data_IF_908491267372
#
_entry.id   IF_908491267372
#
_cell.length_a   1.000
_cell.length_b   1.000
_cell.length_c   1.000
_cell.angle_alpha   90.00
_cell.angle_beta   90.00
_cell.angle_gamma   90.00
#
_symmetry.space_group_name_H-M   'P 1'
#
loop_
_entity.id
_entity.type
_entity.pdbx_description
1 polymer ?
#
# COMPACT_ATOMS: atom_id res chain seq x y z
N UNK A 1 23.90 -16.54 -0.17
CA UNK A 1 22.92 -17.57 -0.63
C UNK A 1 21.47 -17.55 0.19
N UNK A 2 21.43 -18.07 1.53
CA UNK A 2 21.19 -18.24 2.31
C UNK A 2 20.24 -17.55 2.77
N UNK A 3 20.82 -16.43 3.81
CA UNK A 3 20.19 -15.66 4.17
C UNK A 3 18.96 -14.52 2.80
N UNK A 4 19.38 -13.93 1.41
CA UNK A 4 18.71 -13.90 0.41
C UNK A 4 17.47 -14.45 0.24
N UNK A 5 17.34 -15.92 0.40
CA UNK A 5 16.75 -17.39 -0.01
C UNK A 5 15.49 -16.78 1.34
N UNK A 6 16.25 -16.65 2.46
CA UNK A 6 15.38 -16.30 3.61
C UNK A 6 14.23 -14.96 3.67
N UNK A 7 15.37 -13.99 3.12
CA UNK A 7 14.47 -12.53 2.87
C UNK A 7 13.26 -12.80 2.02
N UNK A 8 13.68 -13.56 0.87
CA UNK A 8 12.71 -13.42 -0.08
C UNK A 8 11.38 -14.16 0.29
N UNK A 9 11.60 -15.74 0.85
CA UNK A 9 10.66 -16.40 1.54
C UNK A 9 10.05 -15.82 3.19
N UNK A 10 10.66 -15.08 3.58
CA UNK A 10 9.68 -14.57 4.30
C UNK A 10 8.79 -13.09 3.77
N UNK A 11 9.46 -12.40 2.99
CA UNK A 11 8.80 -11.61 2.09
C UNK A 11 7.59 -11.98 1.41
N UNK A 12 7.83 -13.08 0.77
CA UNK A 12 6.34 -13.87 0.40
C UNK A 12 5.43 -14.46 1.97
N UNK A 13 5.79 -15.03 2.55
CA UNK A 13 4.84 -15.02 4.18
C UNK A 13 4.47 -14.00 4.54
N UNK A 14 4.75 -12.53 4.22
CA UNK A 14 4.46 -11.20 5.03
C UNK A 14 2.77 -10.91 3.91
N UNK A 15 3.36 -11.01 2.75
CA UNK A 15 2.64 -11.19 1.51
C UNK A 15 1.70 -12.12 1.71
N UNK A 16 1.45 -12.93 2.27
CA UNK A 16 0.76 -13.91 1.83
C UNK A 16 -0.56 -13.84 3.08
N UNK A 17 0.11 -13.58 4.58
CA UNK A 17 -0.32 -12.78 5.50
C UNK A 17 -1.68 -11.85 5.45
N UNK A 18 -0.66 -10.46 4.76
CA UNK A 18 -1.28 -9.38 4.18
C UNK A 18 -2.95 -9.50 3.63
N UNK A 19 -2.73 -10.87 2.61
CA UNK A 19 -3.87 -11.07 1.56
C UNK A 19 -4.46 -12.01 2.19
N UNK A 20 -4.26 -12.94 3.62
CA UNK A 20 -4.98 -13.91 4.33
C UNK A 20 -6.12 -12.22 4.61
N UNK A 21 -5.50 -11.75 5.56
CA UNK A 21 -6.27 -10.77 6.67
C UNK A 21 -7.36 -9.64 6.09
N UNK A 22 -6.57 -9.64 4.90
CA UNK A 22 -7.48 -8.45 3.73
C UNK A 22 -8.47 -9.36 3.05
N UNK A 23 -8.34 -10.61 3.16
CA UNK A 23 -9.30 -11.53 2.24
C UNK A 23 -10.71 -11.38 2.99
N UNK A 24 -10.42 -11.64 4.62
CA UNK A 24 -11.52 -11.20 5.54
C UNK A 24 -11.97 -10.42 5.88
N UNK A 25 -11.12 -9.15 5.16
CA UNK A 25 -11.75 -7.89 5.28
C UNK A 25 -12.85 -7.60 3.77
N UNK A 26 -12.56 -8.13 2.65
CA UNK A 26 -12.91 -7.79 1.61
C UNK A 26 -13.74 -8.74 1.51
N UNK A 27 -14.68 -9.73 2.01
CA UNK A 27 -15.15 -11.17 1.94
C UNK A 27 -16.60 -10.76 1.01
N UNK A 28 -16.79 -9.45 1.51
CA UNK A 28 -18.56 -9.06 1.43
C UNK A 28 -18.83 -8.98 -0.17
N UNK A 29 -18.31 -8.35 -0.92
CA UNK A 29 -18.70 -8.71 -2.43
C UNK A 29 -18.88 -9.75 -3.12
N UNK A 30 -17.78 -10.87 -2.63
CA UNK A 30 -17.98 -12.26 -2.86
C UNK A 30 -18.73 -12.65 -2.27
N UNK A 31 -19.43 -12.64 -0.90
CA UNK A 31 -20.33 -13.74 -0.40
C UNK A 31 -22.04 -13.01 -1.27
N UNK A 32 -22.08 -11.83 -1.15
CA UNK A 32 -23.46 -11.14 -1.86
C UNK A 32 -23.44 -11.67 -3.64
N UNK A 33 -22.50 -12.03 -4.16
CA UNK A 33 -22.12 -12.98 -5.43
C UNK A 33 -23.18 -14.37 -5.35
N UNK A 34 -23.24 -14.86 -4.09
CA UNK A 34 -23.80 -16.60 -4.00
C UNK A 34 -25.08 -15.86 -4.04
N UNK A 35 -25.95 -16.59 -4.73
CA UNK A 35 -27.24 -17.01 -5.21
C UNK A 35 -27.55 -17.81 -4.38
N UNK A 36 -28.92 -18.05 -3.17
CA UNK A 36 -29.66 -19.13 -2.55
C UNK A 36 -29.22 -19.20 -1.10
N UNK A 37 -28.61 -18.10 -0.87
CA UNK A 37 -27.98 -18.02 0.45
C UNK A 37 -28.76 -16.72 1.10
N UNK A 38 -29.20 -16.91 2.22
CA UNK A 38 -30.39 -15.87 3.20
C UNK A 38 -29.33 -14.42 3.42
N UNK A 39 -30.15 -13.42 3.13
CA UNK A 39 -29.16 -12.37 3.37
C UNK A 39 -28.63 -12.13 4.70
N UNK A 40 -29.66 -12.58 5.53
CA UNK A 40 -29.10 -12.14 6.93
C UNK A 40 -27.89 -12.91 7.66
N UNK A 41 -27.67 -14.44 6.63
CA UNK A 41 -26.42 -14.96 6.76
C UNK A 41 -25.70 -14.61 6.46
N UNK A 42 -25.75 -14.18 5.25
CA UNK A 42 -24.51 -13.27 4.31
C UNK A 42 -24.30 -12.27 5.47
N UNK A 43 -24.82 -11.59 5.88
CA UNK A 43 -24.31 -10.19 6.71
C UNK A 43 -23.77 -10.46 8.14
N UNK A 44 -24.17 -11.77 8.52
CA UNK A 44 -23.99 -12.07 10.08
C UNK A 44 -22.65 -12.57 9.49
N UNK A 45 -22.40 -13.09 8.37
CA UNK A 45 -20.88 -13.98 8.22
C UNK A 45 -19.89 -12.55 7.59
N UNK A 46 -20.09 -11.64 6.91
CA UNK A 46 -19.39 -10.65 6.90
C UNK A 46 -18.86 -10.18 8.00
N UNK A 47 -19.77 -9.85 8.93
CA UNK A 47 -19.55 -9.35 10.00
C UNK A 47 -18.06 -10.05 11.01
N UNK A 48 -18.60 -11.26 10.73
CA UNK A 48 -17.48 -12.27 11.79
C UNK A 48 -16.18 -12.34 10.92
N UNK A 49 -16.42 -12.31 9.46
CA UNK A 49 -15.10 -12.38 8.62
C UNK A 49 -14.49 -10.96 9.27
N UNK A 50 -15.17 -10.38 8.79
CA UNK A 50 -14.73 -8.38 9.81
C UNK A 50 -13.76 -8.50 10.51
N UNK A 51 -14.14 -9.19 11.42
CA UNK A 51 -13.55 -9.23 13.14
C UNK A 51 -12.73 -10.01 12.50
N UNK A 52 -12.65 -11.41 12.39
CA UNK A 52 -11.53 -11.93 12.10
C UNK A 52 -10.34 -11.23 11.09
N UNK A 53 -10.98 -10.67 10.40
CA UNK A 53 -9.51 -9.82 9.24
C UNK A 53 -8.76 -8.39 10.48
N UNK A 54 -10.07 -7.87 11.19
CA UNK A 54 -9.48 -6.89 12.22
C UNK A 54 -8.19 -7.35 12.93
N UNK A 55 -8.79 -8.52 13.40
CA UNK A 55 -7.92 -9.10 14.90
C UNK A 55 -6.74 -9.55 13.84
N UNK A 56 -6.65 -10.47 12.61
CA UNK A 56 -5.71 -10.73 11.98
C UNK A 56 -4.13 -9.36 11.34
N UNK A 57 -5.17 -8.05 10.86
CA UNK A 57 -4.40 -7.14 10.53
C UNK A 57 -3.35 -6.08 11.61
N UNK A 58 -4.39 -6.39 12.87
CA UNK A 58 -3.61 -5.44 14.10
C UNK A 58 -2.69 -6.43 14.58
N UNK A 59 -2.73 -7.83 14.54
CA UNK A 59 -1.77 -8.70 14.80
C UNK A 59 -0.26 -8.80 14.44
N UNK A 60 -0.79 -8.92 12.93
CA UNK A 60 0.44 -8.64 11.85
C UNK A 60 1.20 -7.23 11.64
N UNK A 61 0.33 -6.00 11.95
CA UNK A 61 0.84 -4.59 12.61
C UNK A 61 1.83 -4.99 13.66
N UNK A 62 1.30 -5.88 14.71
CA UNK A 62 2.47 -5.45 15.27
C UNK A 62 3.88 -6.56 15.72
N UNK A 63 3.58 -7.48 14.83
CA UNK A 63 4.14 -8.77 14.65
C UNK A 63 5.69 -7.85 13.59
N UNK A 64 4.92 -6.85 12.35
CA UNK A 64 6.26 -6.95 11.44
C UNK A 64 6.66 -5.39 12.03
N UNK A 65 5.89 -4.85 12.72
CA UNK A 65 6.04 -3.13 13.28
C UNK A 65 7.21 -3.20 14.37
N UNK A 66 7.16 -4.63 15.60
CA UNK A 66 8.39 -4.52 16.60
C UNK A 66 9.60 -5.80 15.53
N UNK A 67 9.11 -6.12 14.32
CA UNK A 67 9.89 -6.94 13.71
C UNK A 67 10.83 -5.66 12.50
N UNK A 68 10.32 -4.87 12.24
CA UNK A 68 10.87 -4.31 11.51
C UNK A 68 11.13 -2.87 12.12
N UNK A 69 10.91 -2.09 12.12
CA UNK A 69 10.81 -0.45 13.33
C UNK A 69 11.86 -0.63 13.40
N UNK A 70 12.46 -1.53 14.50
CA UNK A 70 13.84 -0.72 15.40
C UNK A 70 15.36 -1.58 14.68
N UNK A 71 14.97 -2.28 13.45
CA UNK A 71 16.27 -2.36 12.82
C UNK A 71 16.77 -1.40 11.62
N UNK A 72 16.44 -0.08 11.99
CA UNK A 72 16.33 1.89 11.40
C UNK A 72 17.87 1.11 10.44
N UNK A 73 18.13 0.39 9.43
CA UNK A 73 18.92 -0.18 9.15
C UNK A 73 19.53 -0.36 7.59
N UNK A 74 18.99 0.95 6.76
CA UNK A 74 19.13 1.62 5.49
C UNK A 74 19.99 3.02 5.55
N UNK A 75 21.68 2.19 5.60
CA UNK A 75 22.62 3.68 5.65
C UNK A 75 22.58 4.33 4.21
N UNK A 76 21.82 5.31 4.53
CA UNK A 76 21.69 6.21 3.38
C UNK A 76 22.61 7.27 3.28
N UNK A 77 23.63 7.90 2.92
CA UNK A 77 24.73 8.77 2.90
C UNK A 77 24.54 9.67 1.53
N UNK A 78 23.34 9.79 0.69
CA UNK A 78 23.10 10.46 -0.40
C UNK A 78 23.38 12.27 0.29
N UNK A 79 24.41 13.34 -0.17
CA UNK A 79 24.63 14.09 0.31
C UNK A 79 23.73 15.20 -1.09
N UNK A 80 23.18 14.85 -1.66
CA UNK A 80 22.90 15.70 -3.04
C UNK A 80 21.41 16.41 -2.29
N UNK A 81 21.80 17.89 -2.07
CA UNK A 81 20.59 18.33 -1.40
C UNK A 81 19.55 19.02 -2.11
N UNK A 82 19.62 18.55 -3.12
CA UNK A 82 18.21 19.24 -4.14
C UNK A 82 17.39 17.80 -3.57
N UNK A 83 17.60 16.81 -3.66
CA UNK A 83 16.77 15.59 -3.55
C UNK A 83 16.51 15.42 -1.80
N UNK A 84 16.60 16.36 -0.95
CA UNK A 84 16.17 16.12 0.21
C UNK A 84 15.09 17.62 0.33
N UNK A 85 15.00 18.16 -1.06
CA UNK A 85 13.77 18.95 -0.69
C UNK A 85 12.39 18.43 -0.75
N UNK A 86 11.69 18.98 0.04
CA UNK A 86 10.25 18.37 0.32
C UNK A 86 9.06 18.54 -1.16
N UNK A 87 9.41 19.25 -1.56
CA UNK A 87 8.86 20.26 -2.76
C UNK A 87 8.94 19.59 -4.10
N UNK A 88 10.24 18.67 -3.78
CA UNK A 88 10.00 17.57 -5.44
C UNK A 88 8.75 16.77 -5.15
N UNK A 89 8.92 15.71 -3.97
CA UNK A 89 7.22 14.87 -4.22
C UNK A 89 6.16 15.53 -4.29
N UNK A 90 6.33 16.72 -3.52
CA UNK A 90 4.64 17.73 -3.68
C UNK A 90 4.46 17.72 -5.06
N UNK A 91 5.48 18.10 -5.53
CA UNK A 91 5.43 18.89 -7.28
C UNK A 91 5.02 17.21 -7.78
N UNK A 92 5.45 16.50 -7.66
CA UNK A 92 5.38 15.08 -8.39
C UNK A 92 3.99 14.49 -8.31
N UNK A 93 3.58 14.62 -6.97
CA UNK A 93 2.08 14.24 -6.79
C UNK A 93 1.15 15.11 -7.34
N UNK A 94 1.11 16.55 -7.31
CA UNK A 94 0.61 17.31 -8.37
C UNK A 94 0.39 17.34 -9.65
N UNK A 95 1.43 17.19 -10.38
CA UNK A 95 1.71 16.75 -12.03
C UNK A 95 1.25 15.51 -11.81
N UNK A 96 1.04 14.08 -10.90
CA UNK A 96 0.28 13.79 -11.17
C UNK A 96 -1.02 13.31 -10.67
N UNK A 97 -1.78 14.71 -10.40
CA UNK A 97 -3.11 14.55 -10.25
C UNK A 97 -3.39 15.68 -11.68
N UNK A 98 -2.85 16.21 -12.10
CA UNK A 98 -2.85 16.98 -13.01
C UNK A 98 -2.92 15.88 -14.09
N UNK A 99 -2.16 14.96 -14.24
CA UNK A 99 -2.48 14.33 -15.52
C UNK A 99 -3.39 13.10 -15.58
N UNK A 100 -3.72 12.72 -14.16
CA UNK A 100 -5.09 12.03 -14.46
C UNK A 100 -6.42 12.68 -14.57
N UNK A 101 -6.46 14.13 -14.26
CA UNK A 101 -7.48 14.91 -14.88
C UNK A 101 -7.52 15.49 -16.48
N UNK A 102 -6.64 15.49 -16.70
CA UNK A 102 -6.07 15.45 -18.62
C UNK A 102 -6.30 14.26 -19.06
N UNK A 103 -5.84 12.76 -19.04
CA UNK A 103 -6.01 11.91 -19.34
C UNK A 103 -6.90 11.07 -18.67
N UNK A 104 -7.73 10.65 -19.77
CA UNK A 104 -9.07 9.92 -18.79
C UNK A 104 -8.37 8.37 -18.78
N UNK A 105 -8.04 8.20 -17.47
CA UNK A 105 -7.51 6.82 -17.61
C UNK A 105 -9.16 5.80 -17.01
N UNK A 106 -8.88 4.94 -17.51
CA UNK A 106 -10.17 3.77 -17.11
C UNK A 106 -9.92 3.55 -15.34
N UNK A 107 -10.56 2.83 -14.44
CA UNK A 107 -10.22 2.57 -13.74
C UNK A 107 -10.12 1.40 -13.97
N UNK A 108 -9.06 1.08 -12.37
CA UNK A 108 -8.28 -0.47 -12.54
C UNK A 108 -9.08 -1.05 -12.03
N UNK A 109 -8.87 -2.40 -12.33
CA UNK A 109 -10.26 -3.62 -11.33
C UNK A 109 -9.82 -3.58 -10.24
N UNK A 110 -8.45 -3.17 -9.66
CA UNK A 110 -8.22 -2.99 -7.50
C UNK A 110 -9.16 -1.79 -7.33
N UNK A 111 -9.01 -0.57 -8.29
CA UNK A 111 -9.92 0.17 -7.91
C UNK A 111 -11.57 0.35 -8.14
N UNK A 112 -12.18 -0.47 -9.32
CA UNK A 112 -13.34 -0.87 -8.82
C UNK A 112 -13.94 -1.95 -7.37
N UNK A 113 -13.15 -2.82 -7.47
CA UNK A 113 -13.27 -3.40 -6.43
C UNK A 113 -12.99 -2.62 -4.95
N UNK A 114 -12.40 -1.74 -4.69
CA UNK A 114 -11.97 -0.65 -3.52
C UNK A 114 -13.42 0.24 -3.67
N UNK A 115 -13.95 0.21 -4.82
CA UNK A 115 -15.44 1.55 -4.72
C UNK A 115 -16.79 0.29 -4.38
N UNK A 116 -16.63 -0.38 -5.02
CA UNK A 116 -18.00 -1.78 -4.70
C UNK A 116 -17.64 -1.76 -3.00
N UNK A 117 -16.54 -1.90 -2.69
CA UNK A 117 -16.14 -2.82 -0.95
C UNK A 117 -16.85 -1.17 -0.40
N UNK A 118 -16.15 -0.21 -0.49
CA UNK A 118 -16.47 1.22 0.17
C UNK A 118 -18.00 1.43 -0.11
N UNK A 119 -18.65 0.93 -1.25
CA UNK A 119 -19.97 1.51 -1.34
C UNK A 119 -20.75 1.02 -0.51
N UNK A 120 -20.53 -0.70 -0.01
CA UNK A 120 -21.17 -1.70 0.58
C UNK A 120 -20.60 -1.59 1.86
N UNK A 121 -19.83 -1.22 2.18
CA UNK A 121 -19.36 -1.48 3.51
C UNK A 121 -18.70 -0.36 4.45
N UNK A 122 -19.04 0.75 4.26
CA UNK A 122 -17.78 2.25 4.99
C UNK A 122 -17.40 1.87 5.50
N UNK A 123 -17.82 1.67 6.75
CA UNK A 123 -17.00 1.09 8.10
C UNK A 123 -15.54 0.04 7.93
N UNK A 124 -16.09 -0.87 7.24
CA UNK A 124 -15.02 -2.19 7.44
C UNK A 124 -14.00 -1.52 6.00
N UNK A 125 -14.19 -0.93 5.02
CA UNK A 125 -13.74 -0.83 3.84
C UNK A 125 -12.71 0.54 4.30
N UNK A 126 -13.23 1.60 5.30
CA UNK A 126 -12.32 2.43 6.25
C UNK A 126 -11.10 1.77 6.79
N UNK A 127 -11.63 0.97 7.47
CA UNK A 127 -10.35 0.56 8.41
C UNK A 127 -9.14 -0.59 7.58
N UNK A 128 -10.19 -1.03 6.73
CA UNK A 128 -9.11 -1.95 5.85
C UNK A 128 -8.35 -1.02 4.67
N UNK A 129 -8.72 0.03 3.88
CA UNK A 129 -8.35 0.83 2.93
C UNK A 129 -7.43 1.91 3.33
N UNK A 130 -7.98 2.40 4.35
CA UNK A 130 -7.62 4.22 4.84
C UNK A 130 -6.43 3.49 5.76
N UNK A 131 -6.86 2.77 7.42
CA UNK A 131 -6.08 1.75 7.85
C UNK A 131 -4.73 1.35 7.80
N UNK A 132 -5.27 -0.13 7.76
CA UNK A 132 -4.45 -1.21 7.77
C UNK A 132 -3.54 -1.52 6.42
N UNK A 133 -4.06 -1.61 5.48
CA UNK A 133 -3.42 -1.51 3.89
C UNK A 133 -2.32 -0.72 4.12
N UNK A 134 -2.04 0.55 3.90
CA UNK A 134 -1.25 2.06 3.68
C UNK A 134 0.16 1.16 5.16
N UNK A 135 -0.58 1.07 6.32
CA UNK A 135 0.21 0.71 7.04
C UNK A 135 1.13 -0.28 6.83
N UNK A 136 0.59 -1.61 6.54
CA UNK A 136 1.24 -3.23 5.86
C UNK A 136 2.14 -2.78 4.63
N UNK A 137 1.52 -2.08 4.25
CA UNK A 137 2.21 -2.29 2.31
C UNK A 137 3.61 -1.17 3.13
N UNK A 138 3.72 -0.47 3.37
CA UNK A 138 4.62 0.87 4.07
C UNK A 138 5.59 -0.02 4.91
N UNK A 139 5.07 -1.15 6.01
CA UNK A 139 6.01 -2.03 6.53
C UNK A 139 6.61 -2.76 5.63
N UNK A 140 5.81 -3.46 4.65
CA UNK A 140 6.40 -4.67 3.83
C UNK A 140 7.36 -3.45 2.73
N UNK A 141 6.98 -2.89 1.94
CA UNK A 141 7.85 -2.10 1.02
C UNK A 141 9.10 -1.34 1.40
N UNK A 142 8.93 -0.37 2.77
CA UNK A 142 9.89 1.03 3.29
C UNK A 142 10.18 0.18 4.18
N UNK A 143 10.31 -0.65 4.92
CA UNK A 143 10.66 -0.98 6.02
C UNK A 143 11.27 -2.35 5.49
N UNK A 144 10.44 -3.34 5.44
CA UNK A 144 11.42 -4.81 5.35
C UNK A 144 12.03 -5.05 4.30
N UNK A 145 11.30 -4.79 2.87
CA UNK A 145 11.90 -4.62 1.81
C UNK A 145 13.21 -3.33 1.30
N UNK A 146 13.30 -2.19 1.55
CA UNK A 146 14.10 -1.29 1.85
C UNK A 146 14.87 -1.64 2.74
N UNK A 147 15.13 -2.63 3.98
CA UNK A 147 15.73 -2.73 4.87
C UNK A 147 17.11 -4.09 4.45
N UNK A 148 16.56 -4.99 3.58
CA UNK A 148 16.81 -6.32 3.67
C UNK A 148 17.21 -6.69 1.90
N UNK A 149 17.35 -5.56 1.16
CA UNK A 149 17.08 -5.67 -0.42
C UNK A 149 18.09 -4.49 -0.56
N UNK A 150 17.92 -3.38 -0.15
CA UNK A 150 18.24 -2.10 -0.50
C UNK A 150 18.95 -1.50 0.73
N UNK A 151 20.04 -2.12 1.83
CA UNK A 151 20.94 -1.94 3.20
C UNK A 151 21.42 -1.00 3.03
N UNK A 152 21.88 -0.57 1.47
CA UNK A 152 23.11 0.73 1.78
C UNK A 152 22.79 1.77 0.48
N UNK A 153 22.35 2.90 0.79
CA UNK A 153 22.50 3.78 -0.91
C UNK A 153 23.19 4.72 -0.23
N UNK A 154 24.07 4.84 -1.26
CA UNK A 154 25.47 5.33 -0.84
C UNK A 154 25.35 6.85 -1.98
N UNK A 155 24.90 6.56 -3.35
CA UNK A 155 24.49 7.60 -4.19
C UNK A 155 23.26 7.54 -4.82
N UNK A 156 23.23 8.25 -5.84
CA UNK A 156 21.76 8.75 -6.44
C UNK A 156 21.85 7.39 -7.24
N UNK A 157 22.77 7.08 -7.60
CA UNK A 157 22.33 5.67 -8.46
C UNK A 157 21.49 4.90 -7.63
N UNK A 158 22.19 4.20 -6.34
CA UNK A 158 21.40 3.45 -5.83
C UNK A 158 19.88 3.82 -5.40
N UNK A 159 19.82 5.03 -5.02
CA UNK A 159 18.31 5.50 -4.51
C UNK A 159 17.58 5.50 -5.68
N UNK A 160 18.06 5.95 -7.46
CA UNK A 160 17.33 5.91 -8.53
C UNK A 160 16.71 4.21 -8.51
N UNK A 161 17.62 3.31 -8.20
CA UNK A 161 17.08 1.88 -8.60
C UNK A 161 15.87 1.34 -7.46
N UNK A 162 16.15 1.75 -6.17
CA UNK A 162 15.64 1.64 -5.05
C UNK A 162 14.22 2.36 -5.42
N UNK A 163 13.73 3.63 -5.55
CA UNK A 163 12.82 3.78 -6.07
C UNK A 163 12.41 3.21 -7.41
N UNK A 164 13.09 3.01 -8.32
CA UNK A 164 12.25 2.25 -9.80
C UNK A 164 12.00 0.72 -9.30
N UNK A 165 12.67 0.18 -8.60
CA UNK A 165 12.25 -0.99 -8.09
C UNK A 165 11.07 -1.44 -6.95
N UNK A 166 11.04 -0.34 -6.08
CA UNK A 166 10.06 -0.42 -5.22
C UNK A 166 8.42 0.20 -5.46
N UNK A 167 8.52 1.20 -6.45
CA UNK A 167 7.44 1.84 -7.41
C UNK A 167 6.98 0.70 -7.99
N UNK A 168 7.82 -0.21 -8.95
CA UNK A 168 7.33 -1.09 -9.81
C UNK A 168 7.02 -1.94 -9.23
N UNK A 169 7.32 -2.35 -8.58
CA UNK A 169 6.89 -3.74 -7.46
C UNK A 169 4.96 -2.83 -6.75
N UNK A 170 5.54 -1.81 -6.21
CA UNK A 170 3.80 -1.57 -5.89
C UNK A 170 2.97 -1.23 -6.54
N UNK A 171 3.54 -0.65 -7.75
CA UNK A 171 2.08 -1.00 -9.03
C UNK A 171 1.90 -2.31 -9.26
N UNK A 172 2.51 -3.31 -9.55
CA UNK A 172 2.70 -4.68 -9.94
C UNK A 172 1.50 -4.98 -8.96
N UNK A 173 1.95 -4.90 -7.78
CA UNK A 173 0.92 -5.95 -6.81
C UNK A 173 -0.41 -4.92 -6.77
N UNK A 174 -0.87 -3.98 -7.99
CA UNK A 174 -1.98 -3.32 -7.82
C UNK A 174 -2.71 -4.02 -8.97
N UNK A 175 -2.10 -4.72 -9.87
CA UNK A 175 -2.70 -5.21 -10.78
C UNK A 175 -3.06 -4.60 -12.16
N UNK A 176 -2.07 -3.13 -12.64
CA UNK A 176 -3.05 -2.51 -13.46
C UNK A 176 -3.16 -3.62 -15.19
N UNK A 177 -3.84 -3.23 -15.64
CA UNK A 177 -3.92 -3.50 -16.69
C UNK A 177 -3.45 -2.68 -18.27
N UNK A 178 -3.10 -1.91 -17.47
CA UNK A 178 -2.72 -0.58 -18.83
C UNK A 178 -1.15 0.16 -18.50
N UNK A 179 -1.11 0.53 -19.26
CA UNK A 179 0.54 1.84 -19.13
C UNK A 179 0.10 2.84 -18.05
N UNK A 180 -0.95 3.55 -18.54
CA UNK A 180 -1.69 4.71 -17.38
C UNK A 180 -1.63 4.32 -15.96
N UNK A 181 -2.66 3.15 -16.12
CA UNK A 181 -2.86 2.19 -14.52
C UNK A 181 -1.46 1.79 -13.71
N UNK A 182 -0.63 1.40 -14.38
CA UNK A 182 0.84 1.15 -14.38
C UNK A 182 1.48 2.46 -13.42
N UNK A 183 1.63 3.37 -14.02
CA UNK A 183 2.16 4.78 -14.47
C UNK A 183 1.57 5.12 -12.98
N UNK A 184 0.30 5.34 -12.70
CA UNK A 184 -0.51 5.87 -11.23
C UNK A 184 -0.14 5.22 -10.05
N UNK A 185 -0.17 4.09 -10.03
CA UNK A 185 0.60 3.32 -8.57
C UNK A 185 1.95 3.29 -8.95
N UNK A 186 2.60 3.42 -9.65
CA UNK A 186 4.17 3.72 -9.95
C UNK A 186 4.87 4.86 -9.11
N UNK A 187 4.01 5.91 -9.37
CA UNK A 187 3.71 7.49 -9.34
C UNK A 187 3.83 7.51 -8.09
N UNK A 188 2.71 6.84 -7.15
CA UNK A 188 2.24 6.86 -5.77
C UNK A 188 3.52 6.39 -5.21
N UNK A 189 3.69 5.13 -5.28
CA UNK A 189 4.76 4.23 -4.49
C UNK A 189 6.75 5.00 -4.67
N UNK A 190 6.47 5.36 -5.92
CA UNK A 190 7.78 6.20 -6.40
C UNK A 190 7.55 7.68 -4.82
N UNK A 191 6.86 7.89 -5.07
CA UNK A 191 6.18 9.55 -3.78
C UNK A 191 6.40 9.14 -2.04
N UNK A 192 6.04 7.82 -2.06
CA UNK A 192 6.07 6.89 -0.54
C UNK A 192 7.60 6.74 -0.79
N UNK A 193 8.08 6.17 -1.40
CA UNK A 193 9.49 5.86 -1.48
C UNK A 193 10.18 6.85 -1.12
N UNK A 194 10.29 7.83 -1.96
CA UNK A 194 11.03 9.41 -1.97
C UNK A 194 11.02 10.15 -0.63
N UNK A 195 9.49 9.72 -0.07
CA UNK A 195 8.98 10.54 1.58
C UNK A 195 10.05 9.92 2.70
N UNK A 196 9.90 8.52 2.21
CA UNK A 196 10.82 7.40 3.10
C UNK A 196 12.57 7.91 3.67
N UNK A 197 12.73 8.07 1.81
CA UNK A 197 14.36 8.48 2.28
C UNK A 197 14.80 9.98 2.64
N UNK A 198 13.75 10.82 2.42
CA UNK A 198 13.61 12.40 3.10
C UNK A 198 13.80 12.20 4.47
N UNK A 199 12.91 11.84 4.78
CA UNK A 199 12.32 12.06 5.98
C UNK A 199 13.35 10.52 7.60
N UNK A 200 13.53 9.41 6.82
CA UNK A 200 14.24 8.72 7.34
C UNK A 200 13.44 7.94 8.53
N UNK A 201 12.23 7.63 8.28
CA UNK A 201 11.29 7.06 8.88
C UNK A 201 10.08 7.02 8.16
N UNK A 202 9.51 5.70 8.51
CA UNK A 202 8.39 4.90 8.12
C UNK A 202 7.26 5.88 8.37
N UNK A 203 7.00 6.36 9.57
CA UNK A 203 5.40 7.19 9.90
C UNK A 203 5.37 8.06 8.42
N UNK A 204 5.99 8.89 7.72
CA UNK A 204 5.49 9.78 7.04
C UNK A 204 5.13 9.26 5.73
N UNK A 205 5.26 8.43 5.38
CA UNK A 205 4.70 7.56 3.86
C UNK A 205 4.05 7.10 4.22
N UNK A 206 3.77 6.31 5.61
CA UNK A 206 2.44 5.88 6.77
C UNK A 206 1.47 6.88 6.46
N UNK A 207 1.89 7.85 6.83
CA UNK A 207 0.93 9.07 7.14
C UNK A 207 0.16 9.71 5.60
N UNK A 208 1.22 9.87 4.85
CA UNK A 208 1.19 10.28 3.43
C UNK A 208 0.10 9.08 2.89
N UNK A 209 0.48 7.67 2.90
CA UNK A 209 -0.05 6.76 2.22
C UNK A 209 -1.80 6.73 2.48
N UNK A 210 -2.25 7.05 4.35
CA UNK A 210 -3.14 7.02 4.79
C UNK A 210 -4.08 8.18 4.06
N UNK A 211 -3.18 9.62 3.95
CA UNK A 211 -4.11 10.77 3.43
C UNK A 211 -4.52 10.31 1.93
N UNK A 212 -3.76 9.52 1.21
CA UNK A 212 -4.28 9.62 -0.22
C UNK A 212 -5.39 8.82 -0.50
N UNK A 213 -5.48 7.51 0.26
CA UNK A 213 -6.31 6.39 0.27
C UNK A 213 -7.89 7.37 1.31
N UNK A 214 -7.38 8.05 2.30
CA UNK A 214 -8.57 8.68 3.07
C UNK A 214 -8.83 10.08 1.89
N UNK A 215 -8.23 10.97 1.00
CA UNK A 215 -8.95 11.65 0.05
C UNK A 215 -9.97 10.57 -0.97
N UNK A 216 -9.28 9.39 -1.66
CA UNK A 216 -10.05 8.41 -2.51
C UNK A 216 -11.22 8.06 -1.68
N UNK A 217 -11.61 7.49 -0.24
CA UNK A 217 -12.15 7.23 0.27
C UNK A 217 -13.86 7.80 0.39
N UNK A 218 -12.95 9.60 0.65
CA UNK A 218 -13.93 10.42 1.12
C UNK A 218 -14.95 10.75 -0.54
N UNK A 219 -13.85 10.56 -1.62
CA UNK A 219 -14.70 11.15 -3.22
C UNK A 219 -15.19 9.97 -3.27
N UNK A 220 -15.17 8.77 -2.89
CA UNK A 220 -16.31 7.20 -3.12
C UNK A 220 -17.35 7.33 -2.31
N UNK A 221 -17.53 7.76 -1.17
CA UNK A 221 -18.40 7.81 -0.45
C UNK A 221 -18.86 9.54 -0.69
N UNK A 222 -18.98 10.42 -1.11
CA UNK A 222 -19.83 11.49 -1.19
C UNK A 222 -19.87 11.92 -2.49
N UNK A 223 -19.34 11.14 -3.62
CA UNK A 223 -19.14 11.74 -5.37
C UNK A 223 -19.68 10.56 -6.02
N UNK A 224 -19.77 9.12 -5.77
CA UNK A 224 -19.42 8.08 -6.40
C UNK A 224 -21.05 6.84 -6.07
#
# INVERSE_FOLDING_TARGET
>A
MLKFIKHVALLFLYFVAYQIASGFLMVGPTLQSIQDIPTQLIDSTIWICAIIGLVLSIALIILLWKYIYPRHSVDYRVTASWFHKIQWPILLYIAFFIFQIIVPVPESENQKLVIEFVSAYPLIAFSSVVIFAPILEELIFRGFFATYFFPKMADMKAVGIYLLVTGSLFSLVHMPATLPQFLIYFTMGLNLGWLYLIKRDIRYPIALHMLNNGISYLMIVFLV
#
